data_IF_402085337227
#
_entry.id   IF_402085337227
#
_cell.length_a   1.000
_cell.length_b   1.000
_cell.length_c   1.000
_cell.angle_alpha   90.00
_cell.angle_beta   90.00
_cell.angle_gamma   90.00
#
_symmetry.space_group_name_H-M   'P 1'
#
loop_
_entity.id
_entity.type
_entity.pdbx_description
1 polymer ?
#
# COMPACT_ATOMS: atom_id res chain seq x y z
N UNK A 1 12.51 -2.82 -24.13
CA UNK A 1 13.63 -2.66 -23.44
C UNK A 1 12.45 -2.13 -21.82
N UNK A 2 12.19 -3.09 -20.92
CA UNK A 2 11.42 -3.09 -19.67
C UNK A 2 12.46 -2.21 -18.73
N UNK A 3 11.93 -0.97 -18.68
CA UNK A 3 12.42 -0.33 -17.40
C UNK A 3 12.42 -1.00 -15.88
N UNK A 4 13.48 -1.35 -15.60
CA UNK A 4 13.40 -2.18 -14.33
C UNK A 4 13.05 -1.01 -13.71
N UNK A 5 11.69 -0.49 -12.96
CA UNK A 5 10.90 0.55 -12.41
C UNK A 5 11.48 0.39 -11.01
N UNK A 6 12.51 1.60 -10.48
CA UNK A 6 12.78 1.92 -9.60
C UNK A 6 11.48 2.28 -9.30
N UNK A 7 10.07 1.48 -8.72
CA UNK A 7 9.42 1.54 -7.95
C UNK A 7 9.75 2.90 -6.76
N UNK A 8 9.53 3.83 -6.48
CA UNK A 8 9.85 4.59 -5.22
C UNK A 8 9.08 4.27 -3.97
N UNK A 9 9.69 4.78 -2.96
CA UNK A 9 9.21 3.88 -1.63
C UNK A 9 7.87 4.56 -1.56
N UNK A 10 7.51 5.72 -2.14
CA UNK A 10 6.16 6.02 -2.04
C UNK A 10 5.26 5.64 -2.64
N UNK A 11 5.50 5.44 -4.24
CA UNK A 11 4.48 4.07 -4.70
C UNK A 11 4.41 2.72 -4.60
N UNK A 12 5.31 2.04 -3.62
CA UNK A 12 4.81 0.98 -3.09
C UNK A 12 4.15 0.94 -2.32
N UNK A 13 3.64 2.30 -0.79
CA UNK A 13 3.03 2.53 0.09
C UNK A 13 1.88 2.89 -0.88
N UNK A 14 1.53 3.42 -2.05
CA UNK A 14 0.72 3.80 -2.44
C UNK A 14 -0.48 2.44 -2.71
N UNK A 15 0.85 1.63 -3.96
CA UNK A 15 -0.14 0.12 -4.57
C UNK A 15 -0.25 -0.68 -3.15
N UNK A 16 0.50 -0.97 -2.33
CA UNK A 16 -0.34 -1.35 -0.82
C UNK A 16 -1.47 -0.83 -0.76
N UNK A 17 -1.58 0.61 -0.23
CA UNK A 17 -3.15 0.96 0.51
C UNK A 17 -3.74 0.38 -0.88
N UNK A 18 -3.89 0.64 -2.07
CA UNK A 18 -4.59 0.41 -3.07
C UNK A 18 -4.88 -1.21 -3.32
N UNK A 19 -4.66 -2.00 -3.19
CA UNK A 19 -4.69 -3.95 -2.88
C UNK A 19 -5.26 -3.44 -1.94
N UNK A 20 -5.48 -2.93 -0.81
CA UNK A 20 -6.32 -3.16 0.60
C UNK A 20 -7.41 -2.50 0.39
N UNK A 21 -7.82 -1.11 -0.30
CA UNK A 21 -8.98 -0.46 -0.41
C UNK A 21 -9.64 -1.23 -1.14
N UNK A 22 -9.15 -1.72 -2.40
CA UNK A 22 -9.86 -2.64 -3.51
C UNK A 22 -10.51 -3.59 -3.34
N UNK A 23 -9.55 -4.48 -2.42
CA UNK A 23 -10.09 -5.71 -1.41
C UNK A 23 -10.73 -5.71 -0.29
N UNK A 24 -11.41 -4.17 0.12
CA UNK A 24 -11.59 -3.65 1.34
C UNK A 24 -11.46 -4.75 2.72
N UNK A 25 -10.11 -4.55 2.60
CA UNK A 25 -9.31 -5.38 3.05
C UNK A 25 -8.39 -6.62 2.33
N UNK A 26 -7.15 -7.40 2.89
CA UNK A 26 -6.48 -8.05 2.31
C UNK A 26 -5.25 -8.55 3.78
N UNK A 27 -5.19 -9.78 3.23
CA UNK A 27 -3.77 -10.56 3.75
C UNK A 27 -2.87 -10.47 3.71
N UNK A 28 -1.38 -10.91 3.72
CA UNK A 28 -0.38 -10.44 3.24
C UNK A 28 0.07 -11.27 1.83
N UNK A 29 -0.39 -12.62 1.55
CA UNK A 29 -0.34 -13.33 0.35
C UNK A 29 -1.40 -12.15 -0.63
N UNK A 30 -2.16 -11.84 -0.57
CA UNK A 30 -2.76 -10.94 -1.51
C UNK A 30 -1.90 -9.39 -1.48
N UNK A 31 -1.18 -8.87 -0.66
CA UNK A 31 -0.52 -7.81 -0.84
C UNK A 31 0.73 -8.07 -1.96
N UNK A 32 1.38 -8.55 -1.61
CA UNK A 32 2.56 -9.42 -2.12
C UNK A 32 2.44 -9.79 -3.39
N UNK A 33 1.68 -10.52 -3.61
CA UNK A 33 0.71 -10.71 -5.24
C UNK A 33 0.83 -9.53 -5.86
N UNK A 34 0.04 -8.57 -5.38
CA UNK A 34 -0.68 -7.75 -5.98
C UNK A 34 0.04 -6.41 -6.17
N UNK A 35 0.79 -6.28 -5.13
CA UNK A 35 1.94 -4.79 -5.22
C UNK A 35 3.04 -5.20 -5.16
N UNK A 36 3.26 -6.67 -6.26
CA UNK A 36 4.79 -7.17 -6.60
C UNK A 36 6.04 -7.08 -5.20
N UNK A 37 5.66 -7.43 -4.28
CA UNK A 37 6.57 -7.36 -3.09
C UNK A 37 6.67 -8.97 -2.37
N UNK A 38 8.47 -8.93 -2.40
CA UNK A 38 8.34 -9.81 -1.25
C UNK A 38 7.93 -9.96 0.13
N UNK A 39 7.64 -11.24 0.81
CA UNK A 39 6.78 -11.21 1.77
C UNK A 39 7.32 -10.38 3.04
N UNK A 40 9.04 -10.40 3.62
CA UNK A 40 9.57 -9.37 4.03
C UNK A 40 9.27 -8.25 4.04
N UNK A 41 9.49 -7.60 2.59
CA UNK A 41 9.47 -6.38 2.81
C UNK A 41 7.96 -5.73 2.69
N UNK A 42 6.61 -6.56 2.33
CA UNK A 42 5.09 -6.25 2.48
C UNK A 42 5.23 -5.82 3.92
N UNK A 43 5.68 -7.17 5.21
CA UNK A 43 5.45 -7.16 6.66
C UNK A 43 6.23 -5.91 7.02
N UNK A 44 7.44 -5.35 6.09
CA UNK A 44 7.94 -4.53 7.14
C UNK A 44 6.80 -2.98 6.71
N UNK A 45 6.20 -2.54 5.74
CA UNK A 45 5.53 -1.48 4.97
C UNK A 45 4.33 -1.76 5.90
N UNK A 46 3.74 -2.97 5.95
CA UNK A 46 2.49 -3.18 7.15
C UNK A 46 2.77 -3.07 8.28
N UNK A 47 3.52 -3.36 9.34
CA UNK A 47 3.94 -2.81 10.23
C UNK A 47 4.07 -1.25 10.62
N UNK A 48 4.73 -0.88 9.83
CA UNK A 48 5.23 0.78 9.44
C UNK A 48 3.41 1.29 9.96
N UNK A 49 2.90 0.79 8.55
CA UNK A 49 1.23 1.67 8.37
C UNK A 49 0.96 0.88 9.42
N UNK A 50 0.36 0.06 10.11
CA UNK A 50 -0.10 -0.18 11.53
C UNK A 50 0.25 0.27 12.16
N UNK A 51 1.52 0.76 13.24
CA UNK A 51 2.36 1.61 13.87
C UNK A 51 1.58 3.25 13.69
N UNK A 52 2.15 3.58 12.43
CA UNK A 52 1.49 4.98 12.03
C UNK A 52 -0.22 5.05 11.93
N UNK A 53 -1.07 3.93 12.15
CA UNK A 53 -2.26 4.35 12.06
C UNK A 53 -3.10 4.38 10.88
N UNK A 54 -2.40 4.17 9.74
CA UNK A 54 -3.31 4.02 8.56
C UNK A 54 -3.77 2.71 8.48
N UNK A 55 -3.40 1.56 9.00
CA UNK A 55 -3.92 0.23 9.06
C UNK A 55 -4.24 -0.43 10.57
N UNK A 56 -5.76 -0.93 10.65
CA UNK A 56 -5.90 -1.76 11.66
C UNK A 56 -5.80 -3.01 11.32
N UNK A 57 -5.33 -3.89 12.04
CA UNK A 57 -4.99 -5.30 12.14
C UNK A 57 -5.79 -6.01 12.90
N UNK A 58 -6.54 -6.69 12.13
CA UNK A 58 -7.86 -8.32 12.61
C UNK A 58 -7.34 -9.19 13.10
N UNK A 59 -6.83 -9.75 14.43
CA UNK A 59 -5.89 -10.98 14.83
C UNK A 59 -7.33 -12.36 15.01
N UNK A 60 -8.46 -11.48 15.06
CA UNK A 60 -9.40 -12.65 15.20
C UNK A 60 -10.03 -13.60 14.10
N UNK A 61 -9.24 -14.57 13.37
CA UNK A 61 -9.41 -15.42 12.43
C UNK A 61 -10.27 -14.41 10.90
N UNK A 62 -9.96 -13.00 10.78
CA UNK A 62 -10.53 -13.03 9.40
C UNK A 62 -9.35 -13.09 8.28
N UNK A 63 -10.06 -13.63 7.18
CA UNK A 63 -9.66 -13.97 5.99
C UNK A 63 -8.41 -12.53 5.46
N UNK A 64 -9.12 -12.05 5.89
CA UNK A 64 -8.37 -10.40 5.59
C UNK A 64 -8.20 -9.48 6.58
N UNK A 65 -6.63 -9.75 7.21
CA UNK A 65 -6.76 -8.99 8.54
C UNK A 65 -6.30 -7.98 8.43
N UNK A 66 -5.77 -6.97 7.30
CA UNK A 66 -5.79 -5.50 7.03
C UNK A 66 -6.46 -4.83 6.55
N UNK A 67 -7.25 -3.86 7.05
CA UNK A 67 -8.07 -2.89 6.56
C UNK A 67 -7.58 -1.64 6.66
N UNK A 68 -7.89 -0.32 6.12
CA UNK A 68 -7.83 1.08 6.29
C UNK A 68 -8.41 1.48 7.30
N UNK A 69 -7.57 2.57 8.12
CA UNK A 69 -8.30 3.32 9.31
C UNK A 69 -8.98 4.41 8.06
N UNK A 70 -9.43 5.50 8.80
CA UNK A 70 -10.37 6.89 8.53
C UNK A 70 -9.17 7.34 7.81
N UNK A 71 -7.65 7.38 8.66
CA UNK A 71 -6.33 8.24 8.18
C UNK A 71 -6.23 7.74 6.91
N UNK A 72 -6.22 5.90 6.70
CA UNK A 72 -5.50 5.81 6.03
C UNK A 72 -5.90 5.69 4.61
N UNK A 73 -7.69 6.13 4.33
CA UNK A 73 -8.19 6.13 3.34
C UNK A 73 -8.14 7.66 3.11
N UNK A 74 -8.03 8.76 3.88
CA UNK A 74 -7.73 9.98 3.53
C UNK A 74 -6.11 10.14 3.05
N UNK A 75 -4.87 9.47 3.83
CA UNK A 75 -3.80 9.51 3.00
C UNK A 75 -3.94 8.91 1.62
N UNK A 76 -4.61 7.68 1.41
CA UNK A 76 -5.09 6.81 -0.11
C UNK A 76 -4.95 8.16 -0.84
N UNK A 77 -6.41 8.72 -0.79
CA UNK A 77 -7.05 9.87 -1.40
C UNK A 77 -5.94 11.15 -1.24
N UNK A 78 -5.14 11.87 -1.08
CA UNK A 78 -4.04 12.71 -0.67
C UNK A 78 -2.79 11.88 -1.62
N UNK A 79 -2.11 10.68 -1.64
CA UNK A 79 -1.34 10.15 -2.27
C UNK A 79 -2.03 9.73 -4.14
N UNK A 80 -3.19 9.61 -3.89
CA UNK A 80 -3.39 10.08 -5.60
C UNK A 80 -3.88 10.93 -6.00
N UNK A 81 -4.31 12.07 -5.52
CA UNK A 81 -4.45 13.68 -6.05
C UNK A 81 -2.94 13.98 -6.43
N UNK A 82 -1.83 13.51 -5.83
CA UNK A 82 -0.19 14.06 -5.32
C UNK A 82 0.12 13.28 -7.21
N UNK A 83 0.21 12.05 -7.09
CA UNK A 83 0.35 11.25 -8.26
C UNK A 83 0.30 12.04 -9.80
N UNK A 84 -0.70 12.59 -10.21
CA UNK A 84 0.04 13.74 -11.41
C UNK A 84 1.23 14.25 -11.15
N UNK A 85 1.10 14.84 -10.19
CA UNK A 85 2.00 16.12 -10.13
C UNK A 85 3.63 15.60 -10.30
N UNK A 86 3.51 14.50 -9.08
CA UNK A 86 5.04 13.55 -9.29
C UNK A 86 5.48 12.63 -11.04
N UNK A 87 4.84 12.43 -11.39
CA UNK A 87 4.39 12.47 -13.32
C UNK A 87 4.81 13.37 -13.67
N UNK A 88 4.65 14.43 -13.84
CA UNK A 88 4.82 15.64 -14.28
C UNK A 88 5.87 16.30 -14.13
N UNK A 89 6.64 15.93 -13.11
CA UNK A 89 7.90 16.89 -12.70
C UNK A 89 8.62 14.95 -13.15
N UNK A 90 8.38 14.19 -13.55
CA UNK A 90 9.21 12.89 -13.72
C UNK A 90 9.96 12.16 -12.87
N UNK A 91 9.17 12.16 -11.93
CA UNK A 91 9.15 10.91 -10.48
C UNK A 91 7.96 10.41 -10.59
N UNK A 92 7.95 9.32 -11.49
CA UNK A 92 6.74 8.27 -11.48
C UNK A 92 6.66 7.56 -9.99
N UNK A 93 5.53 7.63 -8.84
CA UNK A 93 5.11 7.05 -7.97
C UNK A 93 5.60 5.77 -8.23
#
# INVERSE_FOLDING_TARGET
>A
MVRQDYRSHVGVILTILEVIDDYQGAGVTEITRDANLPYSRAKTYLQRMEEEGYLDRHTQGRKKPYELTKKGKEFLKTLKRAEPFFESLGFPL
#
